data_IF_453647773880
#
_entry.id   IF_453647773880
#
_cell.length_a   1.000
_cell.length_b   1.000
_cell.length_c   1.000
_cell.angle_alpha   90.00
_cell.angle_beta   90.00
_cell.angle_gamma   90.00
#
_symmetry.space_group_name_H-M   'P 1'
#
loop_
_entity.id
_entity.type
_entity.pdbx_description
1 polymer ?
#
# COMPACT_ATOMS: atom_id res chain seq x y z
N UNK A 1 1.78 15.96 -31.00
CA UNK A 1 0.81 15.17 -30.45
C UNK A 1 1.65 13.98 -29.43
N UNK A 2 2.06 14.13 -28.99
CA UNK A 2 3.26 13.24 -28.15
C UNK A 2 3.85 13.69 -26.38
N UNK A 3 3.31 14.51 -25.93
CA UNK A 3 3.18 15.27 -24.73
C UNK A 3 2.25 15.20 -23.66
N UNK A 4 0.87 14.57 -23.88
CA UNK A 4 -0.15 14.49 -23.06
C UNK A 4 -0.65 13.16 -22.53
N UNK A 5 0.25 12.30 -22.91
CA UNK A 5 -0.22 10.93 -22.22
C UNK A 5 0.30 10.83 -20.33
N UNK A 6 1.10 11.62 -20.30
CA UNK A 6 2.10 11.40 -18.88
C UNK A 6 1.41 12.51 -18.06
N UNK A 7 -0.28 13.36 -17.89
CA UNK A 7 -0.24 13.61 -17.05
C UNK A 7 -2.15 13.57 -16.38
N UNK A 8 -2.30 12.19 -16.78
CA UNK A 8 -3.63 11.20 -16.29
C UNK A 8 -3.63 11.66 -14.88
N UNK A 9 -2.78 12.09 -14.25
CA UNK A 9 -2.02 11.28 -13.24
C UNK A 9 -2.98 11.70 -11.72
N UNK A 10 -3.64 13.07 -12.47
CA UNK A 10 -3.98 14.02 -11.50
C UNK A 10 -5.63 14.03 -11.40
N UNK A 11 -6.18 12.70 -11.62
CA UNK A 11 -7.70 12.11 -11.97
C UNK A 11 -7.91 11.06 -10.76
N UNK A 12 -6.61 10.34 -10.43
CA UNK A 12 -6.83 9.38 -9.53
C UNK A 12 -6.95 9.28 -8.09
N UNK A 13 -7.97 8.76 -6.93
CA UNK A 13 -7.59 8.93 -6.04
C UNK A 13 -5.99 8.93 -5.44
N UNK A 14 -5.75 9.56 -4.50
CA UNK A 14 -4.50 10.43 -4.18
C UNK A 14 -3.52 9.47 -4.27
N UNK A 15 -3.65 7.96 -3.75
CA UNK A 15 -2.96 6.99 -3.40
C UNK A 15 -2.57 6.21 -4.44
N UNK A 16 -3.80 5.76 -5.43
CA UNK A 16 -3.30 5.47 -6.77
C UNK A 16 -1.75 6.17 -7.50
N UNK A 17 -2.10 7.60 -7.45
CA UNK A 17 -1.24 8.08 -7.74
C UNK A 17 0.24 7.83 -7.17
N UNK A 18 -0.09 8.39 -5.98
CA UNK A 18 1.13 7.62 -5.17
C UNK A 18 2.14 5.80 -5.50
N UNK A 19 1.01 5.36 -5.64
CA UNK A 19 1.69 3.90 -6.50
C UNK A 19 2.36 4.36 -7.73
N UNK A 20 1.59 4.98 -8.77
CA UNK A 20 1.97 5.22 -9.71
C UNK A 20 3.87 5.89 -9.98
N UNK A 21 3.84 7.17 -9.37
CA UNK A 21 4.50 7.43 -9.17
C UNK A 21 5.79 6.81 -8.58
N UNK A 22 5.80 5.95 -7.43
CA UNK A 22 6.54 4.83 -7.00
C UNK A 22 7.16 4.05 -7.66
N UNK A 23 6.37 3.71 -8.83
CA UNK A 23 6.95 2.98 -9.78
C UNK A 23 7.87 3.36 -10.48
N UNK A 24 7.24 4.54 -11.76
CA UNK A 24 8.47 5.37 -12.28
C UNK A 24 9.63 5.50 -11.44
N UNK A 25 9.84 5.77 -10.37
CA UNK A 25 10.69 6.02 -9.89
C UNK A 25 11.92 4.67 -9.08
N UNK A 26 10.87 3.51 -9.10
CA UNK A 26 11.91 2.48 -8.50
C UNK A 26 12.36 1.80 -10.25
N UNK A 27 11.75 1.82 -11.12
CA UNK A 27 12.26 1.59 -13.07
C UNK A 27 13.31 2.44 -12.79
N UNK A 28 13.04 3.66 -12.22
CA UNK A 28 14.39 4.45 -12.87
C UNK A 28 15.36 4.14 -12.48
N UNK A 29 15.34 3.80 -11.20
CA UNK A 29 16.43 3.32 -10.45
C UNK A 29 16.89 1.84 -9.99
N UNK A 30 16.58 1.28 -11.36
CA UNK A 30 16.45 -0.18 -11.40
C UNK A 30 15.99 -1.01 -10.50
N UNK A 31 15.41 -0.59 -9.27
CA UNK A 31 14.52 -1.41 -8.41
C UNK A 31 13.17 -2.22 -8.91
N UNK A 32 13.60 -3.44 -8.59
CA UNK A 32 12.35 -4.49 -9.72
C UNK A 32 11.27 -4.62 -8.38
N UNK A 33 11.48 -4.43 -6.93
CA UNK A 33 10.26 -5.10 -6.13
C UNK A 33 10.46 -3.43 -5.15
N UNK A 34 9.00 -3.14 -4.88
CA UNK A 34 8.53 -2.72 -3.78
C UNK A 34 7.46 -3.54 -2.72
N UNK A 35 8.19 -3.45 -1.41
CA UNK A 35 7.58 -3.71 -0.08
C UNK A 35 6.73 -2.92 1.06
N UNK A 36 5.58 -2.55 1.37
CA UNK A 36 5.46 -1.80 2.21
C UNK A 36 4.71 -2.55 3.18
N UNK A 37 4.15 -2.18 4.57
CA UNK A 37 3.13 -2.32 5.20
C UNK A 37 2.17 -1.21 5.39
N UNK A 38 0.96 -1.61 5.01
CA UNK A 38 -0.14 -0.60 4.94
C UNK A 38 -0.82 -1.23 6.14
N UNK A 39 -1.23 0.32 7.00
CA UNK A 39 -1.98 0.02 8.14
C UNK A 39 -3.17 0.49 8.68
N UNK A 40 -3.95 0.69 7.35
CA UNK A 40 -5.20 1.76 6.94
C UNK A 40 -5.98 0.72 5.89
N UNK A 41 -7.53 0.17 6.29
CA UNK A 41 -8.28 -0.32 5.28
C UNK A 41 -8.49 -0.03 3.69
N UNK A 42 -8.60 1.56 3.96
CA UNK A 42 -8.29 2.66 2.67
C UNK A 42 -7.25 2.51 2.00
N UNK A 43 -6.00 2.38 2.28
CA UNK A 43 -4.62 2.50 2.06
C UNK A 43 -4.20 0.92 1.65
N UNK A 44 -5.15 -0.01 1.95
CA UNK A 44 -4.60 -1.33 1.46
C UNK A 44 -5.79 -1.85 0.61
N UNK A 45 -6.97 -1.23 0.26
CA UNK A 45 -7.56 -1.53 -1.10
C UNK A 45 -7.49 -0.41 -2.33
N UNK A 46 -6.57 0.41 -2.21
CA UNK A 46 -5.58 1.18 -3.04
C UNK A 46 -4.93 0.34 -3.62
N UNK A 47 -3.95 0.12 -2.65
CA UNK A 47 -2.66 -0.95 -2.66
C UNK A 47 -3.23 -2.55 -3.99
N UNK A 48 -4.09 -3.03 -3.76
CA UNK A 48 -4.67 -4.15 -4.16
C UNK A 48 -4.88 -3.85 -5.73
N UNK A 49 -5.88 -2.71 -5.64
CA UNK A 49 -5.99 -2.11 -7.09
C UNK A 49 -4.99 -1.10 -7.96
N UNK A 50 -3.33 -0.83 -7.13
CA UNK A 50 -2.21 -0.90 -7.99
C UNK A 50 -1.41 -2.45 -8.12
N UNK A 51 -2.16 -3.02 -7.29
CA UNK A 51 -1.76 -4.84 -8.03
C UNK A 51 -1.13 -5.33 -6.78
N UNK A 52 -0.48 -4.61 -5.88
CA UNK A 52 0.04 -5.31 -4.41
C UNK A 52 -0.53 -6.33 -4.32
N UNK A 53 0.05 -7.68 -3.89
CA UNK A 53 0.26 -8.59 -3.14
C UNK A 53 0.80 -8.57 -1.84
N UNK A 54 -0.62 -9.35 -1.01
CA UNK A 54 -0.06 -9.81 0.43
C UNK A 54 1.14 -10.83 0.81
N UNK A 55 2.38 -10.24 0.84
CA UNK A 55 3.21 -10.97 1.87
C UNK A 55 2.66 -11.34 3.14
N UNK A 56 2.42 -10.48 3.76
CA UNK A 56 1.74 -11.00 5.28
C UNK A 56 0.65 -10.19 5.75
N UNK A 57 -0.22 -10.62 6.98
CA UNK A 57 -0.82 -10.19 7.60
C UNK A 57 -1.54 -10.52 8.32
N UNK A 58 -1.51 -9.68 9.45
CA UNK A 58 -1.63 -9.91 10.70
C UNK A 58 -3.09 -9.44 11.21
N UNK A 59 -4.22 -9.36 12.08
CA UNK A 59 -5.11 -8.47 12.73
C UNK A 59 -4.65 -7.89 13.84
N UNK A 60 -5.24 -6.54 14.49
CA UNK A 60 -4.54 -5.88 15.63
C UNK A 60 -5.11 -6.40 16.94
N UNK A 61 -6.03 -7.53 16.62
CA UNK A 61 -6.48 -8.24 17.82
C UNK A 61 -5.41 -9.30 18.28
N UNK A 62 -5.02 -9.82 17.04
CA UNK A 62 -3.64 -10.92 17.77
C UNK A 62 -2.53 -10.16 17.73
N UNK A 63 -2.27 -9.01 17.26
CA UNK A 63 -1.20 -8.10 18.37
C UNK A 63 -1.20 -8.10 19.30
N UNK A 64 -2.39 -7.97 19.64
CA UNK A 64 -2.55 -7.22 21.44
C UNK A 64 -2.18 -8.71 22.60
N UNK A 65 -2.40 -9.85 21.83
CA UNK A 65 -2.18 -11.35 22.36
C UNK A 65 -0.87 -11.72 22.22
N UNK A 66 -0.26 -11.46 21.44
CA UNK A 66 1.44 -11.09 21.33
C UNK A 66 2.07 -10.64 22.48
N UNK A 67 1.65 -9.27 22.56
CA UNK A 67 2.18 -8.13 23.18
C UNK A 67 1.60 -7.72 23.45
N UNK A 68 0.81 -7.50 24.84
CA UNK A 68 -0.11 -6.19 25.50
C UNK A 68 0.06 -4.65 24.85
N UNK A 69 1.48 -4.08 24.30
CA UNK A 69 2.15 -2.74 24.13
C UNK A 69 1.79 -2.82 22.94
N UNK A 70 1.30 -3.55 21.56
CA UNK A 70 0.41 -3.15 20.62
C UNK A 70 -1.49 -3.21 20.83
N UNK A 71 -1.48 -2.84 21.54
CA UNK A 71 -3.31 -2.69 21.99
C UNK A 71 -3.13 -1.38 21.20
N UNK A 72 -4.18 -1.17 20.36
CA UNK A 72 -4.43 0.43 19.45
C UNK A 72 -5.52 0.62 19.53
N UNK A 73 -5.75 1.57 20.71
CA UNK A 73 -7.55 2.15 21.00
C UNK A 73 -8.48 2.44 19.79
N UNK A 74 -9.30 1.99 19.35
CA UNK A 74 -10.01 2.68 18.23
C UNK A 74 -9.95 2.36 16.98
N UNK A 75 -8.66 1.37 16.46
CA UNK A 75 -8.17 1.27 15.10
C UNK A 75 -9.02 0.65 14.15
N UNK A 76 -9.54 -0.57 15.08
CA UNK A 76 -10.47 -1.57 14.86
C UNK A 76 -11.87 -1.64 13.93
N UNK A 77 -12.24 -0.15 14.72
CA UNK A 77 -13.56 0.70 14.57
C UNK A 77 -13.45 1.30 12.63
N UNK A 78 -11.98 1.12 11.97
CA UNK A 78 -11.65 1.58 10.85
C UNK A 78 -10.72 0.68 9.68
N UNK A 79 -9.87 -0.13 11.13
CA UNK A 79 -9.24 -1.04 9.93
C UNK A 79 -8.54 -2.27 11.28
N UNK A 80 -9.19 -3.41 10.49
CA UNK A 80 -8.82 -4.78 10.94
C UNK A 80 -7.84 -5.45 11.23
N UNK A 81 -6.56 -4.89 10.18
CA UNK A 81 -5.62 -5.77 10.35
C UNK A 81 -4.20 -4.59 9.77
N UNK A 82 -3.00 -5.10 9.55
CA UNK A 82 -1.89 -4.60 9.14
C UNK A 82 -1.28 -5.83 8.08
N UNK A 83 -1.26 -4.96 6.80
CA UNK A 83 -0.85 -6.33 5.63
C UNK A 83 0.60 -5.87 5.13
N UNK A 84 1.50 -6.32 5.18
CA UNK A 84 2.58 -6.96 4.23
C UNK A 84 2.30 -6.88 3.15
N UNK A 85 2.38 -5.53 1.77
CA UNK A 85 1.96 -6.22 0.62
C UNK A 85 3.54 -6.13 -0.41
N UNK A 86 3.57 -6.33 -1.43
CA UNK A 86 4.35 -6.33 -2.10
C UNK A 86 4.26 -6.22 -3.54
N UNK A 87 4.90 -5.49 -4.51
CA UNK A 87 5.08 -5.10 -5.84
C UNK A 87 6.19 -5.84 -6.46
N UNK A 88 6.03 -6.24 -7.55
CA UNK A 88 7.33 -6.61 -8.67
C UNK A 88 6.27 -6.02 -9.85
N UNK A 89 7.95 -4.82 -10.05
CA UNK A 89 7.64 -4.21 -11.55
C UNK A 89 8.47 -4.62 -12.61
N UNK A 90 7.38 -5.13 -13.37
CA UNK A 90 7.77 -6.03 -14.92
C UNK A 90 8.56 -5.08 -15.95
#
# INVERSE_FOLDING_TARGET
MHLLAELNILELPPTKQNCDIREALCRACGITVSITMFTSAISQKLADRAGFKDLYAIDYADLEKINPIFRYPGIQEHTKSIRCMYIIYK
#
